data_IF_798722299089
#
_entry.id   IF_798722299089
#
_cell.length_a   1.000
_cell.length_b   1.000
_cell.length_c   1.000
_cell.angle_alpha   90.00
_cell.angle_beta   90.00
_cell.angle_gamma   90.00
#
_symmetry.space_group_name_H-M   'P 1'
#
loop_
_entity.id
_entity.type
_entity.pdbx_description
1 polymer ?
#
# COMPACT_ATOMS: atom_id res chain seq x y z
N UNK A 1 -19.70 -10.72 -10.77
CA UNK A 1 -18.97 -10.83 -9.91
C UNK A 1 -17.73 -11.09 -11.28
N UNK A 2 -16.64 -10.47 -11.83
CA UNK A 2 -15.84 -10.96 -12.99
C UNK A 2 -15.48 -12.24 -12.51
N UNK A 3 -15.46 -13.30 -13.78
CA UNK A 3 -14.35 -14.50 -12.98
C UNK A 3 -13.22 -14.23 -14.07
N UNK A 4 -12.53 -14.85 -13.56
CA UNK A 4 -10.95 -14.76 -14.44
C UNK A 4 -11.27 -15.72 -15.88
N UNK A 5 -11.12 -15.09 -16.80
CA UNK A 5 -11.36 -15.53 -18.34
C UNK A 5 -10.14 -17.10 -18.15
N UNK A 6 -10.15 -18.16 -18.77
CA UNK A 6 -9.41 -18.95 -19.07
C UNK A 6 -8.01 -18.18 -20.10
N UNK A 7 -8.65 -17.35 -20.46
CA UNK A 7 -7.87 -16.97 -21.94
C UNK A 7 -6.86 -15.47 -21.70
N UNK A 8 -7.23 -15.59 -20.25
CA UNK A 8 -6.70 -13.63 -19.47
C UNK A 8 -5.52 -14.51 -19.74
N UNK A 9 -4.00 -12.94 -20.18
CA UNK A 9 -3.43 -12.86 -20.24
C UNK A 9 -2.79 -12.15 -18.92
N UNK A 10 -1.53 -12.60 -18.53
CA UNK A 10 -0.65 -11.84 -17.18
C UNK A 10 -0.75 -10.53 -17.92
N UNK A 11 -1.02 -9.63 -17.29
CA UNK A 11 -0.62 -7.89 -17.73
C UNK A 11 0.33 -7.19 -16.93
N UNK A 12 1.11 -6.55 -17.26
CA UNK A 12 2.25 -6.13 -15.71
C UNK A 12 1.53 -4.95 -15.39
N UNK A 13 2.15 -4.26 -13.84
CA UNK A 13 1.18 -3.57 -13.57
C UNK A 13 2.63 -2.50 -13.30
N UNK A 14 2.19 -1.02 -13.41
CA UNK A 14 3.82 -0.26 -13.11
C UNK A 14 3.09 0.54 -11.26
N UNK A 15 3.91 0.06 -10.35
CA UNK A 15 3.60 0.33 -9.02
C UNK A 15 4.68 1.10 -8.40
N UNK A 16 3.81 1.89 -7.59
CA UNK A 16 4.57 2.89 -6.93
C UNK A 16 4.45 2.30 -5.23
N UNK A 17 5.40 1.99 -4.49
CA UNK A 17 5.42 1.57 -3.37
C UNK A 17 5.88 2.43 -2.54
N UNK A 18 5.35 2.49 -1.43
CA UNK A 18 5.20 3.65 -0.42
C UNK A 18 5.08 3.30 0.69
N UNK A 19 6.25 3.52 1.51
CA UNK A 19 6.46 2.73 2.90
C UNK A 19 6.42 4.16 3.97
N UNK A 20 5.06 4.18 5.00
CA UNK A 20 4.81 5.59 5.74
C UNK A 20 5.43 5.02 7.25
N UNK A 21 6.74 6.03 7.41
CA UNK A 21 7.32 5.60 8.27
C UNK A 21 8.09 7.10 8.90
N UNK A 22 8.12 7.83 10.30
CA UNK A 22 8.41 8.74 10.59
C UNK A 22 10.43 8.30 10.73
N UNK A 23 10.82 6.99 10.87
CA UNK A 23 12.18 7.12 11.44
C UNK A 23 13.00 6.07 10.52
N UNK A 24 12.54 5.44 9.47
CA UNK A 24 13.27 4.90 8.34
C UNK A 24 14.15 5.21 7.24
N UNK A 25 14.88 4.59 6.98
CA UNK A 25 15.45 4.65 5.57
C UNK A 25 15.31 3.80 4.85
N UNK A 26 16.19 3.75 3.17
CA UNK A 26 16.52 3.21 2.34
C UNK A 26 17.30 1.80 2.66
N UNK A 27 17.81 2.36 4.02
CA UNK A 27 18.97 1.41 4.38
C UNK A 27 18.11 0.36 5.02
N UNK A 28 17.32 0.65 6.36
CA UNK A 28 16.71 -0.06 6.96
C UNK A 28 14.66 -0.54 6.71
N UNK A 29 14.40 -0.06 5.13
CA UNK A 29 13.49 -0.35 4.99
C UNK A 29 12.48 -2.21 4.38
N UNK A 30 12.98 -2.88 5.58
CA UNK A 30 12.69 -3.87 5.38
C UNK A 30 11.07 -4.24 4.56
N UNK A 31 10.03 -3.75 5.04
CA UNK A 31 8.54 -3.98 4.33
C UNK A 31 9.11 -3.38 3.08
N UNK A 32 8.87 -2.38 2.73
CA UNK A 32 9.11 -1.44 1.42
C UNK A 32 10.16 -2.90 0.41
N UNK A 33 11.33 -3.27 0.58
CA UNK A 33 12.05 -3.82 0.54
C UNK A 33 11.65 -5.37 -0.21
N UNK A 34 10.57 -5.67 0.92
CA UNK A 34 9.76 -7.39 0.52
C UNK A 34 8.91 -7.17 -0.41
N UNK A 35 8.10 -5.87 -0.19
CA UNK A 35 7.16 -5.30 -1.18
C UNK A 35 7.37 -5.67 -2.71
N UNK A 36 8.58 -4.55 -3.00
CA UNK A 36 9.43 -4.33 -4.30
C UNK A 36 9.77 -5.11 -4.86
N UNK A 37 10.37 -6.25 -4.04
CA UNK A 37 10.81 -7.88 -4.79
C UNK A 37 10.20 -8.69 -4.86
N UNK A 38 8.44 -9.11 -3.92
CA UNK A 38 7.33 -9.17 -4.68
C UNK A 38 6.78 -9.28 -5.62
N UNK A 39 6.46 -7.93 -5.84
CA UNK A 39 6.15 -7.22 -7.25
C UNK A 39 7.25 -7.24 -8.16
N UNK A 40 8.26 -7.46 -8.18
CA UNK A 40 9.25 -7.50 -9.15
C UNK A 40 9.30 -9.32 -9.59
N UNK A 41 9.60 -10.21 -9.11
CA UNK A 41 9.16 -11.63 -8.61
C UNK A 41 7.66 -11.98 -9.49
N UNK A 42 6.66 -11.23 -9.36
CA UNK A 42 5.31 -11.66 -9.57
C UNK A 42 5.38 -10.90 -11.14
N UNK A 43 6.37 -10.09 -11.73
CA UNK A 43 6.43 -10.10 -12.79
C UNK A 43 5.96 -8.26 -13.63
N UNK A 44 5.70 -7.44 -12.15
CA UNK A 44 5.36 -6.18 -12.12
C UNK A 44 6.19 -5.15 -12.09
N UNK A 45 6.29 -3.75 -12.16
CA UNK A 45 7.66 -3.23 -12.43
C UNK A 45 6.96 -1.98 -11.25
N UNK A 46 8.40 -2.25 -10.20
CA UNK A 46 8.20 -0.95 -9.40
C UNK A 46 8.82 0.07 -9.80
N UNK A 47 7.88 1.27 -10.33
CA UNK A 47 8.40 2.36 -11.10
C UNK A 47 8.67 3.70 -10.36
N UNK A 48 8.16 3.12 -9.41
CA UNK A 48 8.33 4.51 -7.81
C UNK A 48 8.58 4.22 -6.92
N UNK A 49 9.43 4.39 -6.00
CA UNK A 49 9.79 4.28 -4.72
C UNK A 49 10.00 5.30 -3.40
N UNK A 50 8.90 5.46 -2.01
CA UNK A 50 9.55 6.37 -1.69
C UNK A 50 9.37 6.09 -0.08
N UNK A 51 9.52 6.70 0.97
CA UNK A 51 9.80 6.47 2.35
C UNK A 51 8.89 8.07 2.45
N UNK A 52 7.49 8.09 2.98
CA UNK A 52 7.35 9.23 3.62
C UNK A 52 6.87 9.02 4.86
N UNK A 53 7.00 10.61 5.30
CA UNK A 53 6.50 10.70 6.91
C UNK A 53 5.35 10.36 7.28
N UNK A 54 4.63 10.20 8.75
CA UNK A 54 3.47 9.84 8.56
C UNK A 54 2.90 10.94 9.28
N UNK A 55 2.64 12.01 8.04
CA UNK A 55 1.76 13.26 8.66
C UNK A 55 0.92 13.31 7.17
N UNK A 56 -0.29 13.82 7.78
CA UNK A 56 -1.16 13.96 7.36
C UNK A 56 -1.41 14.74 5.65
N UNK A 57 -0.30 15.99 5.56
CA UNK A 57 -0.46 16.66 4.80
C UNK A 57 0.28 16.41 3.72
N UNK A 58 1.64 15.74 4.10
CA UNK A 58 2.37 15.46 3.56
C UNK A 58 2.20 14.01 2.60
N UNK A 59 1.33 12.78 3.33
CA UNK A 59 0.67 11.99 2.82
C UNK A 59 -0.09 12.50 1.56
N UNK A 60 -1.18 13.54 1.78
CA UNK A 60 -2.09 13.93 1.04
C UNK A 60 -1.24 14.43 -0.19
N UNK A 61 -0.31 14.85 -0.48
CA UNK A 61 0.89 15.69 -1.08
C UNK A 61 1.32 14.45 -2.02
N UNK A 62 2.13 13.39 -1.44
CA UNK A 62 2.42 12.81 -2.46
C UNK A 62 1.55 11.76 -2.36
N UNK A 63 0.72 11.33 -2.03
CA UNK A 63 -0.61 10.43 -2.53
C UNK A 63 -1.48 10.84 -3.79
N UNK A 64 -1.38 12.20 -3.70
CA UNK A 64 -2.05 12.77 -4.76
C UNK A 64 -1.52 12.96 -6.09
N UNK A 65 0.22 13.33 -5.53
CA UNK A 65 1.41 12.98 -7.27
C UNK A 65 1.63 12.01 -7.76
N UNK A 66 1.30 10.78 -7.06
CA UNK A 66 1.32 9.23 -7.50
C UNK A 66 -0.62 8.96 -8.00
N UNK A 67 -1.08 9.67 -7.77
CA UNK A 67 -2.27 9.19 -8.34
C UNK A 67 -2.33 10.02 -9.57
N UNK A 68 -1.90 11.21 -9.60
CA UNK A 68 -2.14 12.20 -10.65
C UNK A 68 -0.66 11.62 -11.66
N UNK A 69 0.15 10.62 -11.63
CA UNK A 69 0.96 10.31 -12.63
C UNK A 69 0.40 8.85 -13.25
N UNK A 70 0.88 9.67 -14.78
CA UNK A 70 0.17 8.37 -15.57
C UNK A 70 1.04 7.13 -16.02
N UNK A 71 1.86 7.07 -15.62
CA UNK A 71 3.22 6.07 -15.11
C UNK A 71 2.88 4.85 -13.96
N UNK A 72 1.65 5.68 -13.08
CA UNK A 72 1.58 4.69 -11.84
C UNK A 72 -0.17 4.17 -11.79
N UNK A 73 -0.07 2.46 -12.06
CA UNK A 73 -1.16 2.18 -11.92
C UNK A 73 -2.01 1.83 -11.01
N UNK A 74 -1.21 1.81 -9.64
CA UNK A 74 -1.00 1.19 -8.49
C UNK A 74 0.04 1.20 -7.44
N UNK A 75 -1.26 2.24 -6.34
CA UNK A 75 0.46 2.31 -5.16
C UNK A 75 -0.26 1.39 -4.14
N UNK A 76 0.58 0.72 -3.83
CA UNK A 76 0.78 -0.17 -2.58
C UNK A 76 1.26 0.67 -1.45
N UNK A 77 1.44 0.37 -0.17
CA UNK A 77 1.49 1.58 0.91
C UNK A 77 1.72 0.10 1.97
N UNK A 78 2.84 0.68 3.02
CA UNK A 78 2.95 -0.41 3.80
C UNK A 78 3.35 0.86 5.10
N UNK A 79 2.96 0.38 6.55
CA UNK A 79 3.30 1.37 7.96
C UNK A 79 2.11 2.33 8.01
N UNK A 80 2.46 3.04 9.55
CA UNK A 80 1.14 3.50 10.19
C UNK A 80 0.11 3.06 10.43
N UNK A 81 0.77 1.50 11.10
CA UNK A 81 -0.39 0.71 11.02
C UNK A 81 -0.98 0.49 13.14
N UNK A 82 0.01 1.83 13.98
CA UNK A 82 -0.63 2.00 14.95
C UNK A 82 -1.98 2.19 15.34
N UNK A 83 -2.38 2.96 16.37
CA UNK A 83 -3.59 3.97 16.59
C UNK A 83 -2.82 5.01 17.73
N UNK A 84 -1.55 5.88 17.73
CA UNK A 84 -1.40 6.98 18.09
C UNK A 84 -1.90 8.18 17.14
N UNK A 85 -1.75 9.09 17.88
CA UNK A 85 -1.66 10.41 16.92
C UNK A 85 -1.26 10.72 15.93
N UNK A 86 0.10 9.72 16.15
CA UNK A 86 0.89 9.69 14.54
C UNK A 86 0.75 8.87 13.45
N UNK A 87 -0.03 7.87 13.62
CA UNK A 87 -0.53 6.95 12.84
C UNK A 87 -1.84 6.98 12.14
N UNK A 88 -1.55 8.19 10.97
CA UNK A 88 -2.69 9.37 10.45
C UNK A 88 -2.94 8.80 9.08
N UNK A 89 -2.57 7.66 8.57
CA UNK A 89 -2.55 7.41 7.17
C UNK A 89 -4.11 6.97 6.71
N UNK A 90 -5.02 6.81 7.30
CA UNK A 90 -6.33 6.06 7.03
C UNK A 90 -6.49 7.54 6.93
N UNK A 91 -6.66 8.47 7.88
CA UNK A 91 -7.40 9.65 7.70
C UNK A 91 -7.18 10.72 6.86
N UNK A 92 -5.85 10.63 6.25
CA UNK A 92 -5.16 11.50 5.74
C UNK A 92 -5.42 10.90 4.22
N UNK A 93 -5.71 9.99 3.89
CA UNK A 93 -5.92 9.35 2.63
C UNK A 93 -7.07 9.18 1.75
N UNK A 94 -8.68 9.06 3.21
CA UNK A 94 -9.43 8.24 2.93
C UNK A 94 -10.13 9.54 2.30
N UNK A 95 -9.85 11.04 2.39
CA UNK A 95 -10.62 12.13 1.04
C UNK A 95 -9.86 12.02 -0.01
N UNK A 96 -9.11 11.01 -0.62
CA UNK A 96 -8.80 11.24 -1.55
C UNK A 96 -9.56 10.07 -2.38
N UNK A 97 -9.66 9.19 -1.74
CA UNK A 97 -10.45 7.98 -2.34
C UNK A 97 -11.79 8.58 -2.93
N UNK A 98 -11.97 7.53 -4.23
CA UNK A 98 -13.62 7.94 -5.19
C UNK A 98 -14.14 7.16 -4.42
N UNK A 99 -13.74 5.76 -4.39
CA UNK A 99 -14.84 4.23 -4.34
C UNK A 99 -13.43 3.72 -3.31
N UNK A 100 -14.13 3.32 -2.75
CA UNK A 100 -13.61 1.80 -1.23
C UNK A 100 -14.01 0.44 -1.24
N UNK A 101 -13.20 -0.31 -1.61
CA UNK A 101 -13.36 -2.00 -1.70
C UNK A 101 -13.27 -2.57 -0.06
N UNK A 102 -13.95 -2.51 0.23
CA UNK A 102 -14.43 -2.65 1.84
C UNK A 102 -13.69 -4.53 1.59
N UNK A 103 -14.66 -5.19 0.79
CA UNK A 103 -13.86 -6.86 0.94
C UNK A 103 -12.46 -6.78 0.70
N UNK A 104 -11.88 -5.92 0.09
CA UNK A 104 -10.37 -6.34 -0.18
C UNK A 104 -9.94 -6.22 1.11
N UNK A 105 -9.69 -5.11 2.66
CA UNK A 105 -9.50 -5.51 3.98
C UNK A 105 -10.00 -6.21 4.38
N UNK A 106 -11.44 -6.90 4.63
CA UNK A 106 -11.46 -8.55 4.67
C UNK A 106 -10.83 -9.59 4.63
N UNK A 107 -10.30 -9.71 3.05
CA UNK A 107 -9.60 -10.72 2.94
C UNK A 107 -8.44 -10.46 3.93
N UNK A 108 -8.10 -9.27 3.66
CA UNK A 108 -6.81 -8.83 4.23
C UNK A 108 -6.39 -9.65 5.42
N UNK A 109 -7.38 -9.24 6.48
CA UNK A 109 -7.30 -9.58 7.60
C UNK A 109 -7.49 -10.85 7.65
N UNK A 110 -8.40 -11.48 7.11
CA UNK A 110 -8.40 -13.08 7.29
C UNK A 110 -7.37 -13.88 7.35
N UNK A 111 -6.35 -13.22 6.21
CA UNK A 111 -4.98 -14.17 5.74
C UNK A 111 -3.95 -13.31 6.55
N UNK A 112 -4.34 -12.39 7.64
CA UNK A 112 -3.22 -11.77 8.50
C UNK A 112 -3.74 -12.41 9.92
N UNK A 113 -4.53 -12.87 9.97
CA UNK A 113 -4.80 -13.62 11.51
C UNK A 113 -3.96 -14.92 11.44
N UNK A 114 -4.06 -15.59 10.09
CA UNK A 114 -2.83 -16.93 10.57
C UNK A 114 -1.38 -16.60 11.32
N UNK A 115 -0.79 -15.01 10.73
CA UNK A 115 0.20 -15.12 10.92
C UNK A 115 0.41 -14.58 12.16
N UNK A 116 -0.49 -12.69 12.46
CA UNK A 116 -0.16 -12.45 13.98
C UNK A 116 -1.61 -12.39 14.55
N UNK A 117 -2.39 -13.53 14.41
CA UNK A 117 -3.74 -13.50 15.26
C UNK A 117 -4.34 -12.30 15.82
N UNK A 118 -4.54 -11.92 17.26
CA UNK A 118 -5.76 -10.80 17.29
C UNK A 118 -5.20 -9.97 17.08
N UNK A 119 -3.77 -9.69 17.04
CA UNK A 119 -3.44 -8.50 16.63
C UNK A 119 -3.72 -7.92 15.27
N UNK A 120 -4.52 -8.49 14.18
CA UNK A 120 -4.97 -8.26 12.79
C UNK A 120 -6.03 -7.11 13.46
N UNK A 121 -6.63 -6.56 14.59
CA UNK A 121 -7.37 -5.46 14.92
C UNK A 121 -6.97 -4.51 14.54
N UNK A 122 -5.41 -4.18 14.99
CA UNK A 122 -5.00 -3.11 14.18
C UNK A 122 -4.39 -2.39 12.58
N UNK A 123 -5.35 -3.59 12.31
CA UNK A 123 -5.08 -3.59 10.88
C UNK A 123 -6.38 -2.25 10.35
N UNK A 124 -5.68 -0.98 9.74
CA UNK A 124 -6.89 -0.15 8.98
C UNK A 124 -5.94 0.37 7.71
#
# INVERSE_FOLDING_TARGET
MSRTSPDAKFMPLNVAVVTISDTRTADDDGSGDYLAASLEREGHHVVRRMIVKDDRYILRAEFSALIADDEVSIVLSTGSTGLTGRDVAPEALEPLFDKTIEGFGELFRQASVTDIGAATIQSR
#
